data_IF_291002712870
#
_entry.id   IF_291002712870
#
_cell.length_a   1.000
_cell.length_b   1.000
_cell.length_c   1.000
_cell.angle_alpha   90.00
_cell.angle_beta   90.00
_cell.angle_gamma   90.00
#
_symmetry.space_group_name_H-M   'P 1'
#
loop_
_entity.id
_entity.type
_entity.pdbx_description
1 polymer ?
#
# COMPACT_ATOMS: atom_id res chain seq x y z
N UNK A 1 7.63 15.99 18.41
CA UNK A 1 5.98 16.73 18.68
C UNK A 1 5.42 15.78 19.50
N UNK A 2 4.59 16.83 20.07
CA UNK A 2 3.90 16.14 21.56
C UNK A 2 2.34 15.81 21.36
N UNK A 3 2.05 14.88 21.77
CA UNK A 3 0.81 14.07 21.16
C UNK A 3 -0.33 14.78 21.54
N UNK A 4 0.12 15.73 22.38
CA UNK A 4 -0.89 16.43 22.66
C UNK A 4 -1.39 18.20 22.29
N UNK A 5 -0.17 18.39 21.31
CA UNK A 5 0.18 19.32 20.51
C UNK A 5 -1.75 19.78 19.50
N UNK A 6 -2.34 21.43 20.19
CA UNK A 6 -2.78 21.34 20.13
C UNK A 6 -2.74 23.19 19.27
N UNK A 7 -3.34 23.82 18.04
CA UNK A 7 -2.77 25.54 17.42
C UNK A 7 -3.66 25.46 17.21
N UNK A 8 -4.31 26.29 17.42
CA UNK A 8 -5.45 27.19 17.13
C UNK A 8 -5.09 27.83 15.01
N UNK A 9 -6.18 27.42 14.26
CA UNK A 9 -6.18 27.74 13.53
C UNK A 9 -7.09 29.01 13.09
N UNK A 10 -6.45 30.49 13.10
CA UNK A 10 -7.46 31.46 13.16
C UNK A 10 -7.81 32.16 11.57
N UNK A 11 -7.22 31.32 10.96
CA UNK A 11 -7.59 31.69 9.49
C UNK A 11 -9.06 31.35 9.01
N UNK A 12 -9.21 29.76 9.73
CA UNK A 12 -10.08 29.23 9.21
C UNK A 12 -11.70 29.43 10.47
N UNK A 13 -12.79 30.06 9.91
CA UNK A 13 -13.82 29.75 10.56
C UNK A 13 -14.17 28.62 11.07
N UNK A 14 -14.71 28.51 12.64
CA UNK A 14 -15.04 27.31 12.89
C UNK A 14 -16.29 26.78 12.71
N UNK A 15 -17.12 27.33 12.09
CA UNK A 15 -18.46 27.18 11.29
C UNK A 15 -18.00 26.78 10.29
N UNK A 16 -17.17 26.42 9.70
CA UNK A 16 -16.64 25.67 8.05
C UNK A 16 -16.49 24.17 8.82
N UNK A 17 -17.28 23.50 7.73
CA UNK A 17 -17.36 21.73 8.26
C UNK A 17 -16.46 20.79 7.25
N UNK A 18 -16.55 21.69 6.15
CA UNK A 18 -16.03 20.84 4.83
C UNK A 18 -14.42 20.75 4.32
N UNK A 19 -13.48 19.80 4.90
CA UNK A 19 -11.75 20.11 4.92
C UNK A 19 -11.59 18.47 4.41
N UNK A 20 -10.76 18.84 2.66
CA UNK A 20 -10.09 17.69 2.41
C UNK A 20 -8.49 18.00 2.59
N UNK A 21 -8.44 16.71 2.33
CA UNK A 21 -6.69 16.13 2.71
C UNK A 21 -6.08 16.21 1.60
N UNK A 22 -5.03 16.56 1.08
CA UNK A 22 -4.07 16.19 0.00
C UNK A 22 -2.61 16.14 0.36
N UNK A 23 -2.04 14.87 0.99
CA UNK A 23 -0.78 14.76 1.67
C UNK A 23 -1.07 15.85 3.09
N UNK A 24 0.06 16.71 3.17
CA UNK A 24 -0.02 17.41 3.88
C UNK A 24 -0.55 18.95 3.76
N UNK A 25 -1.21 18.99 2.47
CA UNK A 25 -2.06 19.99 2.49
C UNK A 25 -3.56 19.86 3.11
N UNK A 26 -3.99 21.11 3.67
CA UNK A 26 -5.85 21.18 3.89
C UNK A 26 -6.23 21.86 3.34
N UNK A 27 -7.08 21.53 2.33
CA UNK A 27 -8.17 22.59 1.85
C UNK A 27 -9.20 22.43 2.08
N UNK A 28 -9.85 24.19 2.58
CA UNK A 28 -11.11 23.87 2.82
C UNK A 28 -11.94 24.43 1.48
N UNK A 29 -13.79 24.08 1.72
CA UNK A 29 -14.62 24.54 0.54
C UNK A 29 -13.90 24.39 -1.15
N UNK A 30 -13.05 23.33 -0.95
CA UNK A 30 -12.23 22.87 -2.06
C UNK A 30 -13.02 22.25 -3.42
N UNK A 31 -12.79 22.53 -4.68
CA UNK A 31 -13.67 22.45 -5.51
C UNK A 31 -13.84 21.00 -5.75
N UNK A 32 -13.32 20.16 -5.39
CA UNK A 32 -13.54 18.55 -5.89
C UNK A 32 -13.86 18.16 -4.94
N UNK A 33 -14.57 19.34 -4.04
CA UNK A 33 -15.79 18.62 -2.91
C UNK A 33 -16.99 18.19 -4.03
N UNK A 34 -17.20 19.14 -5.18
CA UNK A 34 -18.19 18.93 -6.06
C UNK A 34 -18.32 17.57 -6.82
N UNK A 35 -17.52 16.61 -6.63
CA UNK A 35 -17.46 15.12 -7.61
C UNK A 35 -18.27 14.25 -6.71
N UNK A 36 -18.19 14.57 -5.18
CA UNK A 36 -18.95 13.55 -4.32
C UNK A 36 -20.11 13.38 -3.48
N UNK A 37 -19.92 15.22 -2.99
CA UNK A 37 -21.05 15.75 -2.15
C UNK A 37 -21.56 17.05 -2.65
N UNK A 38 -23.17 17.15 -2.78
CA UNK A 38 -23.73 18.05 -3.33
C UNK A 38 -23.64 18.69 -2.25
N UNK A 39 -22.98 20.23 -1.97
CA UNK A 39 -23.45 21.01 -2.02
C UNK A 39 -21.97 22.27 -2.23
N UNK A 40 -22.88 23.44 -2.97
CA UNK A 40 -22.28 24.76 -3.57
C UNK A 40 -22.17 25.22 -2.29
N UNK A 41 -20.88 25.18 -1.31
CA UNK A 41 -20.74 26.30 -0.58
C UNK A 41 -20.27 27.40 -1.27
N UNK A 42 -21.37 28.82 -0.88
CA UNK A 42 -20.79 30.10 -1.30
C UNK A 42 -19.43 30.56 -0.67
N UNK A 43 -18.82 29.60 -0.05
CA UNK A 43 -17.95 30.08 0.85
C UNK A 43 -16.20 29.91 0.34
N UNK A 44 -15.15 30.59 -0.07
CA UNK A 44 -13.91 30.72 -0.37
C UNK A 44 -13.05 29.40 -0.56
N UNK A 45 -12.67 28.77 -1.52
CA UNK A 45 -11.35 28.02 -0.87
C UNK A 45 -10.41 28.32 -0.24
N UNK A 46 -9.72 27.56 0.46
CA UNK A 46 -8.58 28.12 1.38
C UNK A 46 -8.08 26.89 1.27
N UNK A 47 -6.16 27.02 1.17
CA UNK A 47 -5.11 25.97 1.25
C UNK A 47 -4.50 26.51 2.50
N UNK A 48 -4.07 25.59 3.34
CA UNK A 48 -3.09 25.69 4.60
C UNK A 48 -2.44 25.19 4.84
N UNK A 49 -1.27 24.85 4.86
CA UNK A 49 0.10 23.75 5.24
C UNK A 49 0.06 24.27 6.83
N UNK A 50 0.33 22.77 7.42
CA UNK A 50 0.45 22.56 8.86
C UNK A 50 1.47 23.79 9.48
N UNK A 51 2.04 24.09 10.18
CA UNK A 51 3.59 25.23 10.84
C UNK A 51 4.43 24.02 10.63
N UNK A 52 4.31 22.35 11.31
CA UNK A 52 4.96 21.51 11.55
C UNK A 52 4.65 20.01 10.58
N UNK A 53 5.52 19.38 9.56
CA UNK A 53 5.72 17.95 9.57
C UNK A 53 4.68 17.64 10.84
N UNK A 54 3.79 15.99 10.24
CA UNK A 54 3.38 15.49 11.36
C UNK A 54 1.81 16.23 12.21
N UNK A 55 1.89 17.18 12.04
CA UNK A 55 0.20 17.78 12.28
C UNK A 55 -0.72 18.04 10.78
N UNK A 56 -2.08 17.89 11.38
CA UNK A 56 -3.12 17.70 10.53
C UNK A 56 -4.37 18.58 11.52
N UNK A 57 -5.25 19.18 10.51
CA UNK A 57 -6.19 19.95 10.72
C UNK A 57 -7.02 19.02 10.99
N UNK A 58 -7.91 19.39 12.32
CA UNK A 58 -8.89 18.75 13.19
C UNK A 58 -9.83 19.83 13.76
N UNK A 59 -11.05 19.43 13.81
CA UNK A 59 -12.12 20.29 13.93
C UNK A 59 -12.39 19.47 15.79
N UNK A 60 -12.27 20.59 16.63
CA UNK A 60 -12.85 20.43 17.97
C UNK A 60 -13.41 21.20 18.56
N UNK A 61 -14.06 20.88 18.91
CA UNK A 61 -15.25 22.12 20.24
C UNK A 61 -16.15 23.28 19.05
N UNK A 62 -16.17 23.15 17.63
CA UNK A 62 -16.51 23.88 17.28
C UNK A 62 -15.57 25.17 16.62
N UNK A 63 -14.16 24.63 16.86
CA UNK A 63 -12.83 25.64 16.22
C UNK A 63 -12.04 24.78 15.52
N UNK A 64 -11.03 24.94 14.37
CA UNK A 64 -9.85 24.18 13.81
C UNK A 64 -8.79 24.36 14.68
N UNK A 65 -7.89 23.47 14.42
CA UNK A 65 -6.66 23.22 15.39
C UNK A 65 -5.68 22.09 14.54
N UNK A 66 -4.39 22.50 14.47
CA UNK A 66 -3.31 21.82 13.83
C UNK A 66 -3.15 20.46 15.47
N UNK A 67 -3.42 19.45 15.70
CA UNK A 67 -3.32 18.56 15.66
C UNK A 67 -2.11 17.26 15.63
N UNK A 68 -1.50 16.74 16.57
CA UNK A 68 -0.79 15.64 16.24
C UNK A 68 -0.82 14.16 15.58
N UNK A 69 -1.14 14.45 14.09
CA UNK A 69 -1.17 12.79 13.40
C UNK A 69 0.17 12.18 13.65
N UNK A 70 0.98 11.96 14.16
CA UNK A 70 2.03 11.14 13.70
C UNK A 70 1.91 10.44 15.23
N UNK A 71 1.12 8.86 14.11
CA UNK A 71 1.00 7.98 14.79
C UNK A 71 2.22 6.95 15.81
N UNK A 72 3.42 7.15 15.19
CA UNK A 72 4.56 6.77 16.45
C UNK A 72 4.50 7.68 17.40
N UNK A 73 4.33 9.06 17.56
CA UNK A 73 4.12 10.32 18.14
C UNK A 73 3.01 9.38 19.11
N UNK A 74 1.69 9.35 18.99
CA UNK A 74 0.57 9.04 19.05
C UNK A 74 0.51 8.05 20.03
N UNK A 75 1.08 6.89 20.01
CA UNK A 75 1.18 5.43 20.00
C UNK A 75 0.22 4.85 19.51
N UNK A 76 -0.18 5.12 18.35
CA UNK A 76 -0.80 4.05 17.76
C UNK A 76 -0.71 3.48 16.63
N UNK A 77 -1.74 2.18 16.79
CA UNK A 77 -1.13 1.11 15.44
C UNK A 77 -1.21 1.23 13.89
N UNK A 78 -1.80 2.78 13.54
CA UNK A 78 -2.00 3.01 12.14
C UNK A 78 -0.70 2.64 11.32
N UNK A 79 -1.27 1.80 10.64
CA UNK A 79 -0.41 1.32 9.07
C UNK A 79 -0.67 2.26 8.14
N UNK A 80 0.32 2.71 7.59
CA UNK A 80 0.66 3.37 6.03
C UNK A 80 -0.31 4.37 6.45
N UNK A 81 0.45 5.11 7.71
CA UNK A 81 0.28 6.24 8.15
C UNK A 81 0.74 7.56 7.10
N UNK A 82 0.24 8.78 6.60
CA UNK A 82 0.58 9.50 5.96
C UNK A 82 1.04 10.90 6.34
N UNK A 83 0.66 10.90 8.03
CA UNK A 83 1.33 11.96 8.81
C UNK A 83 2.31 11.53 9.47
N UNK A 84 3.34 11.99 9.27
CA UNK A 84 4.62 11.43 10.19
C UNK A 84 5.43 13.02 10.12
N UNK A 85 6.00 13.03 11.67
CA UNK A 85 6.64 13.56 11.97
C UNK A 85 7.92 13.52 11.46
N UNK A 86 8.77 15.05 11.60
CA UNK A 86 10.24 15.37 10.90
C UNK A 86 11.23 13.95 11.54
N UNK A 87 11.24 14.16 13.11
CA UNK A 87 11.68 12.85 14.09
C UNK A 87 11.75 11.09 12.88
N UNK A 88 10.23 11.27 12.98
CA UNK A 88 9.75 9.25 12.62
C UNK A 88 9.71 9.59 11.13
N UNK A 89 10.40 10.59 10.32
CA UNK A 89 10.69 10.66 8.55
C UNK A 89 12.05 9.57 8.51
N UNK A 90 12.02 8.65 9.31
CA UNK A 90 13.22 7.89 9.31
C UNK A 90 12.78 6.62 8.69
N UNK A 91 14.39 5.85 8.36
CA UNK A 91 14.27 4.34 7.36
C UNK A 91 13.53 3.78 8.97
N UNK A 92 12.98 2.45 8.07
CA UNK A 92 12.34 1.85 9.96
C UNK A 92 13.50 0.98 10.43
N UNK A 93 14.69 0.50 9.45
CA UNK A 93 15.65 -0.29 9.73
C UNK A 93 16.91 0.52 10.22
N UNK A 94 17.14 1.32 9.59
CA UNK A 94 18.83 2.17 9.92
C UNK A 94 18.62 3.58 10.14
N UNK A 95 17.30 3.93 10.51
CA UNK A 95 16.47 5.67 10.81
C UNK A 95 17.44 6.27 10.24
N UNK A 96 18.07 6.33 9.03
CA UNK A 96 18.29 7.62 7.79
C UNK A 96 17.44 8.26 7.85
N UNK A 97 17.53 9.32 7.69
CA UNK A 97 16.55 10.50 7.51
C UNK A 97 16.06 10.53 6.00
N UNK A 98 15.13 10.89 5.47
CA UNK A 98 14.26 10.78 4.20
C UNK A 98 14.95 12.00 3.56
N UNK A 99 15.04 12.70 3.74
CA UNK A 99 15.81 14.05 2.92
C UNK A 99 17.04 13.41 2.60
N UNK A 100 17.85 12.76 3.48
CA UNK A 100 19.54 12.44 2.70
C UNK A 100 19.14 11.22 2.07
N UNK A 101 18.60 10.50 1.67
CA UNK A 101 18.20 9.53 0.61
C UNK A 101 18.30 10.08 -0.66
N UNK A 102 19.27 9.21 -2.15
CA UNK A 102 19.22 9.67 -3.48
C UNK A 102 18.13 9.04 -4.48
N UNK A 103 17.46 7.97 -3.16
CA UNK A 103 16.39 7.08 -4.58
C UNK A 103 15.26 7.17 -3.46
N UNK A 104 14.46 6.40 -4.69
CA UNK A 104 12.72 6.24 -3.80
C UNK A 104 13.14 5.70 -2.82
N UNK A 105 12.33 5.34 -1.59
CA UNK A 105 12.10 4.54 -0.63
C UNK A 105 10.80 3.47 -0.52
N UNK A 106 11.02 2.56 -0.30
CA UNK A 106 9.21 1.17 0.17
C UNK A 106 8.92 1.68 0.65
N UNK A 107 7.03 1.82 0.64
CA UNK A 107 6.54 1.79 1.30
C UNK A 107 6.07 0.88 2.32
N UNK A 108 5.98 0.89 3.56
CA UNK A 108 5.95 -0.26 4.47
C UNK A 108 4.74 0.19 5.47
N UNK A 109 4.44 -0.86 6.37
CA UNK A 109 2.76 -0.41 7.04
C UNK A 109 3.73 0.18 8.05
N UNK A 110 4.58 0.04 8.93
CA UNK A 110 5.28 0.91 9.95
C UNK A 110 6.47 2.15 9.58
N UNK A 111 6.45 2.64 8.20
CA UNK A 111 6.94 3.43 7.50
C UNK A 111 7.70 3.78 6.09
N UNK A 112 9.27 3.96 5.89
CA UNK A 112 9.64 3.27 4.98
C UNK A 112 10.68 2.59 5.01
N UNK A 113 10.85 2.23 3.81
CA UNK A 113 12.23 1.06 4.17
C UNK A 113 13.48 1.69 3.07
N UNK A 114 14.55 2.42 3.30
CA UNK A 114 15.52 3.04 2.39
C UNK A 114 15.81 1.87 1.26
N UNK A 115 17.01 2.20 0.12
CA UNK A 115 17.35 1.36 -0.49
C UNK A 115 18.19 0.54 0.17
N UNK A 116 19.17 0.80 0.29
CA UNK A 116 20.36 -0.43 1.11
C UNK A 116 19.43 -1.50 1.97
N UNK A 117 18.87 -0.85 2.49
CA UNK A 117 18.43 -1.80 3.40
C UNK A 117 16.99 -2.79 2.89
N UNK A 118 16.31 -1.75 2.05
CA UNK A 118 15.31 -3.19 0.79
C UNK A 118 16.11 -3.89 0.62
N UNK A 119 17.47 -3.93 -0.46
CA UNK A 119 18.33 -4.52 -1.14
C UNK A 119 18.63 -5.31 0.06
N UNK A 120 19.26 -5.10 1.21
CA UNK A 120 19.40 -6.50 2.00
C UNK A 120 18.10 -7.39 2.41
N UNK A 121 17.32 -6.78 2.45
CA UNK A 121 16.08 -7.76 3.06
C UNK A 121 15.47 -8.63 1.76
N UNK A 122 15.73 -7.98 1.10
CA UNK A 122 15.69 -9.00 -0.70
C UNK A 122 17.21 -9.86 -0.92
N UNK A 123 18.10 -9.26 -0.92
CA UNK A 123 18.92 -10.55 -1.06
C UNK A 123 19.14 -11.29 0.53
N UNK A 124 18.45 -11.26 1.41
CA UNK A 124 18.15 -12.25 2.60
C UNK A 124 17.07 -13.46 2.04
N UNK A 125 16.35 -12.90 1.70
CA UNK A 125 14.68 -13.36 0.75
C UNK A 125 15.22 -14.12 -0.17
N UNK A 126 15.61 -13.84 -0.78
CA UNK A 126 16.71 -14.22 -1.89
C UNK A 126 17.73 -15.53 -1.16
N UNK A 127 18.44 -15.82 -0.70
CA UNK A 127 19.40 -16.54 -0.12
C UNK A 127 18.24 -17.42 0.93
N UNK A 128 17.48 -17.35 1.17
CA UNK A 128 16.92 -17.86 1.92
C UNK A 128 15.77 -19.10 0.76
N UNK A 129 15.14 -18.17 0.25
CA UNK A 129 14.16 -19.35 -1.09
C UNK A 129 15.25 -20.31 -1.63
N UNK A 130 16.51 -19.68 -2.12
CA UNK A 130 17.09 -20.76 -2.71
C UNK A 130 17.77 -21.58 -2.03
N UNK A 131 18.23 -21.31 -0.65
CA UNK A 131 18.45 -22.41 0.15
C UNK A 131 17.61 -23.71 0.42
N UNK A 132 16.14 -23.29 0.38
CA UNK A 132 14.87 -24.42 0.41
C UNK A 132 15.18 -25.28 -0.74
N UNK A 133 15.58 -25.28 -2.05
CA UNK A 133 15.81 -26.00 -3.12
C UNK A 133 16.87 -26.12 -3.34
N UNK A 134 18.05 -25.67 -2.69
CA UNK A 134 19.76 -26.46 -2.87
C UNK A 134 20.13 -27.33 -2.95
N UNK A 135 18.85 -28.29 -2.31
CA UNK A 135 19.36 -29.98 -1.82
C UNK A 135 17.86 -30.61 -2.89
N UNK A 136 17.31 -30.15 -4.06
CA UNK A 136 16.30 -30.83 -4.31
C UNK A 136 16.63 -30.74 -5.86
N UNK A 137 16.66 -31.84 -6.61
CA UNK A 137 17.17 -31.48 -7.92
C UNK A 137 15.68 -30.79 -8.59
N UNK A 138 16.00 -29.88 -9.75
CA UNK A 138 14.93 -29.17 -10.31
C UNK A 138 14.27 -30.70 -11.12
N UNK A 139 13.16 -30.90 -10.87
CA UNK A 139 12.11 -31.57 -11.70
C UNK A 139 11.13 -31.01 -12.42
N UNK A 140 10.70 -30.68 -13.68
CA UNK A 140 9.79 -30.19 -14.46
C UNK A 140 8.37 -30.39 -13.67
N UNK A 141 8.14 -32.12 -13.77
CA UNK A 141 6.61 -32.35 -12.89
C UNK A 141 6.28 -31.80 -12.19
N UNK A 142 7.68 -31.07 -10.86
CA UNK A 142 7.04 -30.72 -9.70
C UNK A 142 6.39 -28.94 -9.96
N UNK A 143 6.48 -28.54 -11.13
CA UNK A 143 5.93 -27.26 -11.58
C UNK A 143 4.59 -26.76 -12.35
N UNK A 144 4.17 -28.17 -12.51
CA UNK A 144 3.04 -28.65 -13.81
C UNK A 144 1.55 -28.78 -12.91
N UNK A 145 0.45 -28.37 -13.41
CA UNK A 145 -0.97 -28.82 -12.78
C UNK A 145 -0.58 -27.93 -11.69
N UNK A 146 -0.19 -26.89 -10.95
CA UNK A 146 0.08 -26.47 -9.88
C UNK A 146 -1.54 -25.46 -9.64
N UNK A 147 -2.10 -25.51 -8.73
CA UNK A 147 -3.45 -24.24 -7.94
C UNK A 147 -2.40 -23.04 -7.56
N UNK A 148 -1.60 -22.58 -7.59
CA UNK A 148 -0.57 -21.49 -7.34
C UNK A 148 0.44 -21.63 -8.08
N UNK A 149 0.98 -20.56 -9.23
CA UNK A 149 2.24 -20.14 -9.77
C UNK A 149 3.14 -20.07 -8.85
N UNK A 150 4.25 -21.05 -9.64
CA UNK A 150 5.08 -21.03 -8.35
C UNK A 150 6.85 -20.45 -9.28
N UNK A 151 7.70 -19.93 -8.63
CA UNK A 151 8.64 -19.66 -9.40
C UNK A 151 9.85 -21.09 -9.81
N UNK A 152 9.94 -21.72 -10.55
CA UNK A 152 10.76 -22.79 -10.49
C UNK A 152 12.50 -22.48 -10.10
N UNK A 153 13.10 -21.44 -9.52
CA UNK A 153 13.99 -21.09 -9.15
C UNK A 153 14.12 -21.37 -7.82
N UNK A 154 13.24 -21.34 -7.21
CA UNK A 154 13.30 -20.97 -5.85
C UNK A 154 11.96 -21.28 -5.00
N UNK A 155 11.31 -21.76 -5.47
CA UNK A 155 10.23 -22.58 -5.24
C UNK A 155 8.62 -21.17 -4.57
N UNK A 156 9.48 -20.14 -5.00
CA UNK A 156 8.22 -18.89 -3.77
C UNK A 156 6.78 -18.90 -4.93
N UNK A 157 5.88 -18.60 -4.62
CA UNK A 157 4.74 -18.68 -4.93
C UNK A 157 4.60 -16.81 -5.52
N UNK A 158 4.38 -16.90 -6.13
CA UNK A 158 3.47 -15.79 -7.14
C UNK A 158 2.10 -15.85 -7.21
N UNK A 159 1.96 -14.57 -6.54
CA UNK A 159 0.72 -14.51 -6.87
C UNK A 159 0.21 -13.43 -8.08
N UNK A 160 -0.46 -13.90 -8.54
CA UNK A 160 -1.53 -13.27 -9.85
C UNK A 160 -2.54 -13.33 -9.66
N UNK A 161 -3.34 -11.79 -10.52
CA UNK A 161 -4.32 -11.92 -10.33
C UNK A 161 -5.43 -12.30 -11.42
N UNK A 162 -6.79 -12.53 -11.29
CA UNK A 162 -7.48 -13.46 -12.12
C UNK A 162 -7.61 -12.21 -13.36
N UNK A 163 -7.49 -11.46 -13.32
CA UNK A 163 -7.41 -10.27 -14.64
C UNK A 163 -6.40 -11.10 -15.79
N UNK A 164 -4.98 -11.15 -14.79
CA UNK A 164 -3.89 -11.45 -15.41
C UNK A 164 -3.61 -12.55 -15.66
N UNK A 165 -4.45 -13.73 -15.84
CA UNK A 165 -4.37 -15.09 -15.67
C UNK A 165 -3.98 -14.75 -17.86
N UNK A 166 -3.48 -16.02 -18.11
CA UNK A 166 -2.73 -16.04 -19.13
C UNK A 166 -1.31 -16.83 -19.32
N UNK A 167 -0.96 -16.96 -20.47
CA UNK A 167 0.45 -17.01 -20.86
C UNK A 167 1.77 -15.85 -21.06
N UNK A 168 2.66 -16.08 -20.37
CA UNK A 168 3.88 -14.88 -20.39
C UNK A 168 4.91 -15.45 -19.37
N UNK A 169 6.03 -14.18 -20.07
CA UNK A 169 7.11 -14.52 -19.57
C UNK A 169 7.34 -13.66 -18.06
N UNK A 170 7.51 -14.52 -17.15
CA UNK A 170 7.74 -14.22 -15.80
C UNK A 170 9.38 -13.69 -15.09
N UNK A 171 9.51 -12.73 -14.64
CA UNK A 171 10.70 -12.80 -13.75
C UNK A 171 9.71 -12.97 -11.93
N UNK A 172 10.72 -13.79 -10.99
CA UNK A 172 10.17 -13.53 -9.90
C UNK A 172 10.73 -12.77 -9.51
N UNK A 173 9.88 -12.07 -8.34
CA UNK A 173 10.43 -10.39 -7.48
C UNK A 173 11.27 -10.90 -6.65
N UNK A 174 11.56 -12.65 -5.90
CA UNK A 174 12.38 -13.16 -5.06
C UNK A 174 13.75 -13.35 -5.41
N UNK A 175 13.44 -14.04 -6.31
CA UNK A 175 15.44 -14.73 -7.24
C UNK A 175 15.63 -13.71 -8.24
N UNK A 176 15.03 -13.08 -8.59
CA UNK A 176 14.92 -12.49 -10.15
C UNK A 176 15.54 -13.71 -11.43
N UNK A 177 15.17 -14.64 -11.41
CA UNK A 177 14.93 -15.86 -12.57
C UNK A 177 13.87 -15.64 -13.45
N UNK A 178 13.82 -15.82 -14.51
CA UNK A 178 13.53 -15.28 -15.47
C UNK A 178 12.52 -16.74 -15.62
N UNK A 179 11.54 -17.22 -15.96
CA UNK A 179 10.29 -18.12 -15.83
C UNK A 179 9.54 -18.36 -17.00
N UNK A 180 8.81 -19.15 -17.70
CA UNK A 180 7.82 -18.88 -18.76
C UNK A 180 6.38 -20.03 -17.86
N UNK A 181 5.33 -18.87 -17.72
CA UNK A 181 3.99 -19.29 -17.18
C UNK A 181 3.27 -19.60 -18.23
N UNK A 182 2.50 -21.42 -18.04
CA UNK A 182 1.84 -21.52 -19.61
C UNK A 182 0.02 -21.79 -18.50
N UNK A 183 -0.46 -20.68 -18.76
CA UNK A 183 -2.29 -21.61 -18.06
C UNK A 183 -3.29 -22.36 -17.99
N UNK A 184 -2.96 -23.50 -17.89
CA UNK A 184 -3.93 -24.41 -18.55
C UNK A 184 -5.22 -24.54 -17.59
N UNK A 185 -6.16 -23.98 -18.20
CA UNK A 185 -7.85 -23.89 -17.84
C UNK A 185 -8.69 -25.74 -17.92
N UNK A 186 -9.25 -26.11 -17.38
CA UNK A 186 -9.98 -27.44 -17.25
C UNK A 186 -11.32 -26.74 -16.62
N UNK A 187 -12.00 -27.49 -17.98
CA UNK A 187 -13.78 -27.32 -17.85
C UNK A 187 -14.23 -28.14 -17.79
N UNK A 188 -15.11 -29.12 -16.59
CA UNK A 188 -15.96 -29.76 -16.59
C UNK A 188 -17.13 -30.53 -16.22
N UNK A 189 -18.20 -30.66 -17.33
CA UNK A 189 -19.42 -30.79 -17.11
C UNK A 189 -20.16 -32.20 -16.97
N UNK A 190 -21.03 -31.63 -15.83
CA UNK A 190 -21.86 -33.30 -15.51
C UNK A 190 -23.44 -32.67 -16.01
N UNK A 191 -23.95 -33.44 -16.50
CA UNK A 191 -25.42 -33.69 -17.32
C UNK A 191 -26.31 -34.66 -16.54
N UNK A 192 -27.33 -34.20 -16.08
CA UNK A 192 -28.57 -35.15 -15.92
C UNK A 192 -29.86 -34.91 -16.87
N UNK A 193 -30.50 -36.03 -17.22
CA UNK A 193 -32.06 -35.74 -18.03
C UNK A 193 -32.75 -35.46 -17.15
N UNK A 194 -33.65 -34.22 -17.61
CA UNK A 194 -34.68 -33.32 -17.12
C UNK A 194 -36.69 -33.42 -17.36
N UNK A 195 -37.16 -34.49 -16.91
CA UNK A 195 -38.71 -34.74 -17.18
C UNK A 195 -37.69 -36.31 -17.72
N UNK A 196 -38.81 -36.50 -19.02
CA UNK A 196 -38.47 -37.67 -19.68
C UNK A 196 -37.31 -37.81 -21.06
N UNK A 197 -36.68 -38.89 -20.54
CA UNK A 197 -35.91 -39.08 -22.14
C UNK A 197 -36.60 -38.99 -23.39
N UNK A 198 -36.33 -37.84 -24.12
CA UNK A 198 -37.08 -37.88 -25.70
C UNK A 198 -36.70 -39.43 -26.48
N UNK A 199 -37.61 -40.19 -26.54
CA UNK A 199 -37.25 -41.44 -27.73
C UNK A 199 -37.91 -41.33 -29.06
N UNK A 200 -37.12 -41.86 -29.95
CA UNK A 200 -37.74 -41.85 -31.61
C UNK A 200 -38.80 -43.00 -31.64
#
# INVERSE_FOLDING_TARGET
MDKNTKILITEIPGEWTQRQRNGSLNVWNGEDHHRFHRTTTDLPEVRLRPPENGLYAERIDGAWYWVSGCAKCNGTDEKYSYVVCDKHNVCRLCSTHRSKLTEAPWGHPDGFTCKPCQDAEDAFAKAAALAKVAETDYDEWDYRNLDECKCPHCATVVHIEAEDYGDKNMECDTCKGLFELTTEYSVSFTTKVIGERITA
#
